data_IF_509191244942
#
_entry.id   IF_509191244942
#
_cell.length_a   1.000
_cell.length_b   1.000
_cell.length_c   1.000
_cell.angle_alpha   90.00
_cell.angle_beta   90.00
_cell.angle_gamma   90.00
#
_symmetry.space_group_name_H-M   'P 1'
#
loop_
_entity.id
_entity.type
_entity.pdbx_description
1 polymer ?
#
# COMPACT_ATOMS: atom_id res chain seq x y z
N UNK A 1 28.16 -49.99 52.03
CA UNK A 1 29.11 -50.92 52.07
C UNK A 1 28.10 -52.74 51.99
N UNK A 2 28.22 -53.25 50.76
CA UNK A 2 28.08 -54.80 50.41
C UNK A 2 28.75 -55.96 51.69
N UNK A 3 28.21 -57.56 51.97
CA UNK A 3 28.13 -58.00 50.85
C UNK A 3 27.05 -58.87 51.43
N UNK A 4 25.71 -59.53 50.43
CA UNK A 4 26.09 -61.43 49.51
C UNK A 4 26.45 -62.56 50.27
N UNK A 5 25.72 -63.64 50.04
CA UNK A 5 25.65 -64.68 49.69
C UNK A 5 24.64 -66.09 49.75
N UNK A 6 24.78 -66.93 49.08
CA UNK A 6 23.91 -68.00 48.12
C UNK A 6 23.94 -69.26 49.23
N UNK A 7 22.79 -70.49 48.72
CA UNK A 7 22.86 -71.41 48.74
C UNK A 7 21.63 -72.26 49.48
N UNK A 8 20.35 -72.68 49.11
CA UNK A 8 20.84 -74.27 48.25
C UNK A 8 20.10 -75.58 48.88
N UNK A 9 19.49 -75.52 47.16
CA UNK A 9 18.93 -77.34 47.34
C UNK A 9 18.13 -77.85 48.74
N UNK A 10 17.41 -79.24 48.86
CA UNK A 10 16.91 -79.80 47.53
C UNK A 10 15.67 -80.98 48.00
N UNK A 11 14.79 -81.10 47.27
CA UNK A 11 14.79 -82.59 47.51
C UNK A 11 12.67 -82.89 47.03
N UNK A 12 12.65 -83.91 45.74
CA UNK A 12 11.65 -84.51 45.98
C UNK A 12 11.92 -85.80 46.46
N UNK A 13 10.40 -86.91 46.40
CA UNK A 13 9.61 -87.36 45.30
C UNK A 13 8.00 -87.73 45.30
N UNK A 14 7.31 -87.68 44.50
CA UNK A 14 6.93 -89.05 44.23
C UNK A 14 5.44 -89.04 43.34
N UNK A 15 5.41 -89.75 41.93
CA UNK A 15 4.85 -90.24 40.51
C UNK A 15 2.87 -91.37 41.51
N UNK A 16 2.83 -91.69 40.59
CA UNK A 16 3.15 -91.81 38.93
C UNK A 16 1.48 -92.22 38.21
N UNK A 17 1.74 -92.35 36.80
CA UNK A 17 0.07 -93.01 35.93
C UNK A 17 0.47 -92.48 34.32
N UNK A 18 1.75 -93.04 33.45
CA UNK A 18 0.98 -93.99 31.92
C UNK A 18 -0.05 -93.53 31.27
N UNK A 19 -0.23 -93.05 30.20
CA UNK A 19 0.37 -94.37 29.07
C UNK A 19 0.30 -93.61 27.94
N UNK A 20 1.39 -93.89 26.72
CA UNK A 20 1.16 -93.90 25.66
C UNK A 20 0.87 -94.92 24.63
N UNK A 21 0.03 -94.85 23.58
CA UNK A 21 0.67 -95.49 22.07
C UNK A 21 0.85 -94.95 20.83
N UNK A 22 2.31 -94.78 20.35
CA UNK A 22 2.83 -95.15 18.90
C UNK A 22 2.05 -94.44 17.77
N UNK A 23 3.51 -93.87 16.88
CA UNK A 23 3.49 -93.33 15.49
C UNK A 23 2.94 -93.94 14.06
N UNK A 24 3.82 -93.62 13.05
CA UNK A 24 5.69 -92.94 13.07
C UNK A 24 5.09 -91.88 11.87
N UNK A 25 6.25 -91.16 11.26
CA UNK A 25 6.22 -90.55 9.79
C UNK A 25 7.70 -89.25 10.12
N UNK A 26 9.01 -89.33 9.97
CA UNK A 26 9.31 -88.21 9.42
C UNK A 26 9.51 -87.88 7.62
N UNK A 27 9.39 -86.64 7.68
CA UNK A 27 10.07 -86.11 5.92
C UNK A 27 10.31 -85.05 6.55
N UNK A 28 11.44 -84.37 6.41
CA UNK A 28 12.48 -83.39 5.89
C UNK A 28 11.49 -83.05 4.79
N UNK A 29 11.51 -81.20 4.84
CA UNK A 29 11.17 -80.50 3.99
C UNK A 29 12.17 -78.48 4.39
N UNK A 30 13.14 -78.76 4.18
CA UNK A 30 13.89 -77.38 3.65
C UNK A 30 13.03 -75.69 3.88
N UNK A 31 13.25 -74.96 4.59
CA UNK A 31 13.41 -73.52 4.55
C UNK A 31 12.12 -73.03 4.08
N UNK A 32 12.04 -71.71 4.25
CA UNK A 32 11.39 -70.57 3.74
C UNK A 32 12.11 -69.57 4.00
N UNK A 33 12.46 -68.42 3.01
CA UNK A 33 13.50 -67.07 3.26
C UNK A 33 12.68 -66.13 3.96
N UNK A 34 12.65 -65.47 4.82
CA UNK A 34 12.57 -64.30 5.78
C UNK A 34 11.99 -63.42 4.96
N UNK A 35 11.05 -62.96 4.98
CA UNK A 35 10.19 -61.57 4.34
C UNK A 35 10.72 -60.21 4.68
N UNK A 36 11.96 -59.91 3.78
CA UNK A 36 11.99 -59.04 4.37
C UNK A 36 11.69 -57.40 3.93
N UNK A 37 11.70 -56.37 4.85
CA UNK A 37 11.07 -55.39 5.03
C UNK A 37 11.17 -54.69 4.25
N UNK A 38 10.40 -54.05 2.94
CA UNK A 38 10.10 -52.90 1.97
C UNK A 38 10.47 -51.71 3.00
N UNK A 39 11.50 -50.81 2.41
CA UNK A 39 12.07 -49.95 3.48
C UNK A 39 11.42 -48.81 1.71
N UNK A 40 10.48 -47.83 2.10
CA UNK A 40 9.99 -47.07 1.01
C UNK A 40 10.96 -45.80 0.48
N UNK A 41 10.61 -46.82 -1.19
CA UNK A 41 12.07 -46.25 -1.65
C UNK A 41 11.83 -44.52 -2.13
N UNK A 42 12.46 -43.54 -1.71
CA UNK A 42 12.19 -42.23 -2.07
C UNK A 42 12.29 -41.78 -3.39
N UNK A 43 11.56 -41.52 -4.66
CA UNK A 43 12.03 -41.50 -5.72
C UNK A 43 12.60 -40.00 -5.42
N UNK A 44 14.10 -39.88 -6.23
CA UNK A 44 14.70 -38.65 -5.87
C UNK A 44 13.61 -37.57 -6.87
N UNK A 45 13.74 -36.14 -6.19
CA UNK A 45 12.58 -35.06 -6.82
C UNK A 45 12.75 -34.95 -8.37
N UNK A 46 13.47 -35.26 -9.05
CA UNK A 46 13.97 -35.26 -10.44
C UNK A 46 13.20 -36.15 -11.40
N UNK A 47 12.57 -36.84 -10.59
CA UNK A 47 11.58 -37.89 -11.49
C UNK A 47 9.52 -37.51 -11.05
N UNK A 48 9.71 -36.97 -10.02
CA UNK A 48 8.38 -35.89 -9.77
C UNK A 48 7.82 -34.82 -10.77
N UNK A 49 6.64 -34.86 -11.01
CA UNK A 49 5.73 -34.19 -11.87
C UNK A 49 5.97 -32.59 -11.18
N UNK A 50 7.10 -31.46 -11.88
CA UNK A 50 7.58 -30.46 -11.68
C UNK A 50 5.80 -29.63 -10.86
N UNK A 51 4.87 -29.63 -11.05
CA UNK A 51 3.88 -28.73 -10.80
C UNK A 51 3.65 -29.15 -9.42
N UNK A 52 3.54 -30.51 -9.33
CA UNK A 52 3.15 -31.13 -7.55
C UNK A 52 4.23 -30.56 -6.73
N UNK A 53 5.48 -30.87 -6.93
CA UNK A 53 6.95 -30.20 -6.53
C UNK A 53 6.60 -28.66 -6.31
N UNK A 54 5.90 -28.06 -7.07
CA UNK A 54 6.01 -26.75 -6.44
C UNK A 54 4.94 -26.49 -6.01
N UNK A 55 3.95 -26.85 -6.25
CA UNK A 55 2.58 -26.96 -4.85
C UNK A 55 2.70 -27.20 -3.58
N UNK A 56 3.58 -28.37 -3.80
CA UNK A 56 4.19 -29.08 -2.05
C UNK A 56 4.90 -27.73 -1.78
N UNK A 57 5.77 -27.82 -2.43
CA UNK A 57 6.44 -26.21 -1.93
C UNK A 57 6.24 -25.03 -1.79
N UNK A 58 4.86 -24.43 -2.45
CA UNK A 58 4.02 -23.37 -1.87
C UNK A 58 3.41 -23.47 -1.02
N UNK A 59 2.73 -24.62 -0.90
CA UNK A 59 2.29 -24.74 0.26
C UNK A 59 2.65 -25.10 1.77
N UNK A 60 4.04 -25.52 1.94
CA UNK A 60 5.05 -25.45 2.48
C UNK A 60 5.32 -24.61 3.16
N UNK A 61 5.99 -23.68 2.16
CA UNK A 61 6.19 -21.88 2.61
C UNK A 61 5.07 -21.27 2.86
N UNK A 62 3.69 -21.46 2.38
CA UNK A 62 2.97 -20.73 3.38
C UNK A 62 2.31 -21.19 4.75
N UNK A 63 2.54 -22.42 5.04
CA UNK A 63 2.92 -23.59 6.32
C UNK A 63 3.49 -22.44 6.87
N UNK A 64 4.62 -22.54 6.86
CA UNK A 64 6.13 -21.86 7.49
C UNK A 64 5.49 -20.51 7.54
N UNK A 65 5.03 -19.21 6.24
CA UNK A 65 4.91 -18.49 6.71
C UNK A 65 3.41 -17.88 7.83
N UNK A 66 2.70 -18.37 7.68
CA UNK A 66 1.48 -18.79 8.56
C UNK A 66 1.81 -18.85 9.85
N UNK A 67 2.70 -19.96 9.96
CA UNK A 67 3.35 -20.03 11.76
C UNK A 67 4.52 -19.08 12.06
N UNK A 68 4.81 -18.54 11.22
CA UNK A 68 5.46 -17.01 11.63
C UNK A 68 5.10 -16.06 12.12
N UNK A 69 3.87 -16.05 11.17
CA UNK A 69 2.71 -14.66 11.90
C UNK A 69 1.82 -15.21 12.76
N UNK A 70 1.56 -16.28 13.20
CA UNK A 70 1.27 -16.54 14.30
C UNK A 70 2.34 -17.28 15.98
N UNK A 71 3.38 -16.73 15.59
CA UNK A 71 4.53 -17.18 16.62
C UNK A 71 3.82 -16.88 17.82
N UNK A 72 3.68 -15.61 17.44
CA UNK A 72 3.18 -14.69 19.24
C UNK A 72 1.67 -15.10 19.38
N UNK A 73 1.22 -15.65 19.00
CA UNK A 73 0.04 -16.34 19.36
C UNK A 73 0.18 -18.30 19.91
N UNK A 74 1.47 -18.43 19.33
CA UNK A 74 1.65 -19.99 19.79
C UNK A 74 2.24 -20.05 21.52
N UNK A 75 1.59 -20.09 22.72
CA UNK A 75 1.80 -20.62 23.86
C UNK A 75 3.40 -20.86 23.73
N UNK A 76 4.57 -20.64 23.33
CA UNK A 76 5.67 -21.31 23.77
C UNK A 76 6.88 -20.20 24.31
N UNK A 77 6.19 -18.97 25.01
CA UNK A 77 6.96 -18.15 25.65
C UNK A 77 6.83 -19.02 27.19
N UNK A 78 8.03 -18.95 28.20
CA UNK A 78 7.87 -19.58 29.45
C UNK A 78 7.16 -18.44 30.29
N UNK A 79 6.06 -18.38 30.30
CA UNK A 79 5.76 -16.86 31.77
C UNK A 79 4.06 -17.57 32.38
N UNK A 80 3.73 -17.53 33.11
CA UNK A 80 2.55 -17.90 33.56
C UNK A 80 1.76 -16.91 33.58
N UNK A 81 0.41 -17.37 33.38
CA UNK A 81 -0.76 -16.81 32.71
C UNK A 81 -1.70 -16.03 34.39
N UNK A 82 -1.76 -15.11 34.81
CA UNK A 82 -2.67 -14.26 35.24
C UNK A 82 -3.76 -13.22 35.07
N UNK A 83 -4.83 -13.25 36.04
CA UNK A 83 -5.87 -12.04 35.86
C UNK A 83 -5.85 -11.75 37.05
N UNK A 84 -6.55 -10.27 36.63
CA UNK A 84 -6.75 -9.24 37.79
C UNK A 84 -8.17 -8.84 37.72
N UNK A 85 -8.99 -8.64 38.25
CA UNK A 85 -10.50 -7.51 38.34
C UNK A 85 -10.30 -6.08 38.77
N UNK A 86 -10.12 -4.89 37.65
CA UNK A 86 -9.97 -3.73 37.85
C UNK A 86 -11.61 -3.22 37.93
N UNK A 87 -11.97 -1.82 38.62
CA UNK A 87 -12.75 -1.17 38.68
C UNK A 87 -13.05 -0.62 36.49
N UNK A 88 -11.79 0.19 36.32
CA UNK A 88 -11.57 0.53 34.95
C UNK A 88 -10.50 -0.09 34.10
N UNK A 89 -10.00 0.35 33.03
CA UNK A 89 -8.42 0.09 32.70
C UNK A 89 -7.99 0.98 32.55
N UNK A 90 -8.81 2.36 32.74
CA UNK A 90 -7.77 3.68 32.40
C UNK A 90 -6.69 3.91 31.55
N UNK A 91 -6.72 3.24 30.01
CA UNK A 91 -6.04 3.15 29.36
C UNK A 91 -4.77 2.68 29.15
N UNK A 92 -4.70 1.65 30.14
CA UNK A 92 -4.21 0.09 29.76
C UNK A 92 -4.36 -0.95 28.53
N UNK A 93 -3.47 -0.86 28.12
CA UNK A 93 -3.65 -1.95 26.86
C UNK A 93 -3.06 -2.99 26.36
N UNK A 94 -3.51 -4.01 25.63
CA UNK A 94 -2.51 -5.76 24.88
C UNK A 94 -1.20 -5.22 25.21
N UNK A 95 -0.05 -5.60 25.63
CA UNK A 95 1.43 -5.49 25.49
C UNK A 95 1.94 -4.33 26.47
N UNK A 96 1.27 -3.59 27.11
CA UNK A 96 1.82 -2.57 27.73
C UNK A 96 2.45 -3.94 29.25
N UNK A 97 3.50 -2.69 29.92
CA UNK A 97 4.58 -3.73 30.77
C UNK A 97 3.75 -4.13 31.69
N UNK A 98 4.32 -5.29 32.65
CA UNK A 98 3.92 -5.97 33.85
C UNK A 98 4.77 -5.51 34.91
N UNK A 99 5.31 -4.86 35.65
CA UNK A 99 6.29 -4.80 36.23
C UNK A 99 6.30 -5.07 38.42
N UNK A 100 7.18 -5.92 38.43
CA UNK A 100 6.93 -6.19 40.17
C UNK A 100 8.18 -5.77 40.82
N UNK A 101 7.51 -4.89 41.78
CA UNK A 101 8.57 -3.67 42.24
C UNK A 101 9.17 -2.84 41.64
N UNK A 102 8.52 -2.50 40.25
CA UNK A 102 9.33 -1.02 39.42
C UNK A 102 10.19 -2.39 37.98
N UNK A 103 10.07 -3.46 38.53
CA UNK A 103 10.98 -4.18 37.57
C UNK A 103 10.16 -4.78 36.26
N UNK A 104 10.39 -4.91 35.17
CA UNK A 104 10.04 -5.53 33.83
C UNK A 104 9.72 -6.59 34.10
N UNK A 105 8.58 -7.86 34.40
CA UNK A 105 8.66 -9.31 34.55
C UNK A 105 7.43 -9.88 33.63
N UNK A 106 7.19 -9.09 32.92
CA UNK A 106 5.87 -9.40 31.72
C UNK A 106 5.22 -8.45 31.00
N UNK A 107 4.10 -9.35 30.20
CA UNK A 107 3.58 -8.28 29.72
C UNK A 107 1.21 -8.53 29.61
N UNK A 108 0.94 -7.72 29.84
CA UNK A 108 -0.41 -7.50 29.73
C UNK A 108 -0.82 -8.59 28.32
N UNK A 109 -1.60 -9.67 28.26
CA UNK A 109 -2.11 -10.13 27.12
C UNK A 109 -3.26 -9.77 27.16
N UNK A 110 -4.12 -9.24 27.58
CA UNK A 110 -5.33 -8.85 27.75
C UNK A 110 -5.98 -7.91 28.24
N UNK A 111 -7.33 -6.79 27.90
CA UNK A 111 -7.78 -5.98 28.70
C UNK A 111 -9.26 -6.09 28.05
N UNK A 112 -9.92 -6.67 29.11
CA UNK A 112 -11.43 -6.55 28.59
C UNK A 112 -13.09 -6.72 29.58
N UNK A 113 -13.97 -6.28 28.95
CA UNK A 113 -14.79 -5.45 29.96
C UNK A 113 -15.49 -7.17 30.56
N UNK A 114 -15.77 -7.57 31.81
CA UNK A 114 -16.24 -8.54 32.53
C UNK A 114 -17.48 -7.93 33.39
N UNK A 115 -18.63 -7.85 32.80
CA UNK A 115 -19.79 -7.16 33.76
C UNK A 115 -19.55 -5.91 33.76
N UNK A 116 -20.18 -5.47 35.40
CA UNK A 116 -19.27 -3.74 35.66
C UNK A 116 -17.78 -3.90 35.83
N UNK A 117 -16.48 -4.42 35.50
CA UNK A 117 -15.25 -4.65 35.76
C UNK A 117 -14.92 -5.13 34.77
N UNK A 118 -13.70 -4.28 34.32
CA UNK A 118 -12.76 -4.99 33.50
C UNK A 118 -11.33 -6.27 34.08
N UNK A 119 -11.41 -6.93 33.62
CA UNK A 119 -10.57 -8.16 33.54
C UNK A 119 -9.58 -7.74 32.47
N UNK A 120 -8.25 -7.71 33.29
CA UNK A 120 -7.04 -7.74 32.82
C UNK A 120 -6.21 -8.92 33.45
N UNK A 121 -5.53 -9.74 31.98
CA UNK A 121 -5.06 -10.62 31.71
C UNK A 121 -4.07 -10.64 31.71
N UNK A 122 -2.40 -11.18 31.74
CA UNK A 122 -1.41 -10.89 31.90
C UNK A 122 -0.32 -12.16 32.25
N UNK A 123 0.71 -11.76 31.74
CA UNK A 123 1.73 -12.99 31.66
C UNK A 123 2.65 -12.44 32.36
N UNK A 124 3.49 -13.17 33.24
CA UNK A 124 4.72 -12.74 34.17
C UNK A 124 5.60 -14.47 33.83
N UNK A 125 6.97 -13.74 33.54
CA UNK A 125 8.36 -14.38 33.11
C UNK A 125 9.07 -14.95 34.22
N UNK A 126 9.92 -15.60 34.97
CA UNK A 126 10.41 -16.32 35.75
C UNK A 126 10.51 -15.50 37.06
N UNK A 127 8.89 -15.01 37.68
CA UNK A 127 9.13 -14.47 38.98
C UNK A 127 8.31 -14.97 39.74
N UNK A 128 8.39 -14.53 40.59
CA UNK A 128 7.33 -15.17 42.09
C UNK A 128 6.03 -14.06 42.57
N UNK A 129 4.81 -14.57 42.65
CA UNK A 129 3.39 -13.91 42.95
C UNK A 129 3.21 -14.69 43.95
N UNK A 130 2.70 -13.85 44.98
CA UNK A 130 2.65 -14.49 46.03
C UNK A 130 0.78 -14.50 46.22
N UNK A 131 0.01 -15.15 46.99
CA UNK A 131 -1.45 -15.24 47.66
C UNK A 131 -2.40 -13.92 47.95
N UNK A 132 -1.68 -12.62 47.94
CA UNK A 132 -2.11 -11.81 48.73
C UNK A 132 -1.42 -10.79 47.31
N UNK A 133 -1.15 -11.02 46.55
CA UNK A 133 -0.70 -10.16 45.55
C UNK A 133 -1.26 -8.90 45.25
N UNK A 134 -1.31 -7.54 45.09
CA UNK A 134 -2.01 -6.41 44.81
C UNK A 134 -1.57 -5.88 43.63
N UNK A 135 -2.70 -5.28 42.67
CA UNK A 135 -2.43 -5.05 41.16
C UNK A 135 -2.50 -3.59 41.43
N UNK A 136 -1.59 -2.80 40.47
CA UNK A 136 -2.03 -1.47 40.53
C UNK A 136 -1.78 -0.98 39.10
N UNK A 137 -3.02 0.13 38.15
CA UNK A 137 -2.34 0.31 36.88
C UNK A 137 -1.99 1.40 37.50
N UNK A 138 -0.46 1.74 36.76
CA UNK A 138 0.38 2.85 36.97
C UNK A 138 0.79 3.73 35.96
N UNK A 139 1.34 5.22 35.97
CA UNK A 139 1.66 5.85 34.48
C UNK A 139 3.53 5.59 34.82
N UNK A 140 3.72 4.82 33.88
CA UNK A 140 5.06 4.67 32.94
C UNK A 140 5.67 6.10 32.32
N UNK A 141 4.94 6.83 31.76
CA UNK A 141 5.34 8.17 30.53
C UNK A 141 4.72 9.40 30.99
N UNK A 142 4.84 10.79 30.95
CA UNK A 142 4.39 11.69 31.21
C UNK A 142 2.98 11.88 30.44
N UNK A 143 3.76 11.58 29.16
CA UNK A 143 2.31 11.15 27.81
C UNK A 143 1.29 10.15 28.45
N UNK A 144 1.10 9.71 29.21
CA UNK A 144 -0.42 8.95 29.95
C UNK A 144 -0.04 7.41 29.50
N UNK A 145 1.26 7.05 28.93
CA UNK A 145 1.62 5.68 28.54
C UNK A 145 1.23 4.55 30.05
N UNK A 146 0.41 3.54 30.39
CA UNK A 146 0.22 2.94 31.49
C UNK A 146 1.32 2.05 31.58
N UNK A 147 1.08 0.74 32.53
CA UNK A 147 1.78 -0.23 33.12
C UNK A 147 1.15 -0.68 34.32
N UNK A 148 1.08 -2.22 34.46
CA UNK A 148 0.65 -3.11 35.52
C UNK A 148 1.88 -3.66 36.54
N UNK A 149 1.28 -2.75 37.53
CA UNK A 149 2.19 -2.61 38.98
C UNK A 149 2.19 -3.66 39.72
N UNK A 150 2.67 -4.87 40.10
CA UNK A 150 2.78 -5.81 40.64
C UNK A 150 3.33 -5.60 42.08
N UNK A 151 2.46 -5.91 43.64
CA UNK A 151 3.34 -6.30 44.82
C UNK A 151 3.29 -7.62 45.23
N UNK A 152 3.95 -8.28 45.25
CA UNK A 152 4.22 -10.16 45.09
C UNK A 152 3.93 -10.36 47.10
N UNK A 153 3.02 -9.80 47.38
CA UNK A 153 2.36 -9.94 49.12
C UNK A 153 1.63 -11.29 49.22
N UNK A 154 2.32 -11.92 50.06
CA UNK A 154 1.73 -13.30 50.62
C UNK A 154 2.61 -14.10 51.05
N UNK A 155 2.49 -15.20 51.26
CA UNK A 155 3.23 -16.59 52.29
C UNK A 155 3.37 -17.58 50.83
N UNK A 156 1.83 -17.71 50.45
CA UNK A 156 1.80 -18.79 49.30
C UNK A 156 2.09 -18.59 48.04
N UNK A 157 1.95 -18.89 46.97
CA UNK A 157 2.12 -18.78 45.44
C UNK A 157 0.96 -18.37 45.12
N UNK A 158 0.68 -17.20 44.22
CA UNK A 158 -0.58 -17.11 43.56
C UNK A 158 -0.78 -17.80 42.73
N UNK A 159 -2.47 -18.69 42.78
CA UNK A 159 -3.00 -19.77 41.87
C UNK A 159 -3.58 -18.67 40.45
N UNK A 160 -2.72 -19.33 39.19
CA UNK A 160 -2.91 -18.72 38.11
C UNK A 160 -4.45 -18.82 37.62
N UNK A 161 -5.38 -19.63 38.26
CA UNK A 161 -6.45 -19.96 38.23
C UNK A 161 -7.56 -19.25 38.79
N UNK A 162 -6.87 -18.00 40.02
CA UNK A 162 -7.74 -17.34 40.80
C UNK A 162 -7.67 -16.00 40.24
N UNK A 163 -8.53 -15.16 40.35
CA UNK A 163 -7.67 -13.79 40.06
C UNK A 163 -8.11 -12.86 41.11
N UNK A 164 -7.39 -11.73 40.81
CA UNK A 164 -6.51 -10.98 42.22
C UNK A 164 -7.99 -9.97 42.04
N UNK A 165 -8.87 -9.96 43.23
CA UNK A 165 -9.64 -9.48 43.22
C UNK A 165 -9.99 -7.62 43.40
N UNK A 166 -10.93 -7.21 43.21
CA UNK A 166 -10.85 -5.88 43.38
C UNK A 166 -10.68 -5.05 44.53
N UNK A 167 -10.64 -5.66 45.88
CA UNK A 167 -10.15 -5.86 47.10
C UNK A 167 -8.85 -5.45 46.96
N UNK A 168 -7.96 -5.84 46.37
CA UNK A 168 -6.94 -5.60 46.14
C UNK A 168 -6.02 -5.51 44.71
N UNK A 169 -7.18 -4.49 43.96
CA UNK A 169 -6.47 -3.55 42.77
C UNK A 169 -6.81 -2.58 42.54
N UNK A 170 -5.90 -1.02 42.00
CA UNK A 170 -6.15 -0.06 42.21
C UNK A 170 -6.10 0.87 41.13
N UNK A 171 -7.15 1.26 40.50
CA UNK A 171 -7.33 1.56 38.83
C UNK A 171 -6.74 3.01 39.37
N UNK A 172 -5.82 3.59 38.63
CA UNK A 172 -5.39 5.37 38.79
C UNK A 172 -6.52 6.39 38.88
N UNK A 173 -6.35 7.13 39.93
CA UNK A 173 -7.16 8.16 39.47
C UNK A 173 -7.10 8.86 38.53
N UNK A 174 -7.92 9.38 38.02
CA UNK A 174 -8.15 10.66 36.43
C UNK A 174 -7.53 11.98 37.18
N UNK A 175 -7.12 12.27 37.15
CA UNK A 175 -6.82 14.21 37.38
C UNK A 175 -8.23 14.76 36.80
N UNK A 176 -8.38 14.67 35.49
CA UNK A 176 -9.74 14.96 34.85
C UNK A 176 -11.25 14.37 35.87
N UNK A 177 -10.85 13.48 36.77
CA UNK A 177 -12.19 13.05 37.53
C UNK A 177 -12.26 13.54 39.09
N UNK A 178 -10.73 14.08 39.41
CA UNK A 178 -10.35 14.76 40.57
C UNK A 178 -10.72 16.37 40.53
N UNK A 179 -10.55 16.71 39.46
CA UNK A 179 -11.06 18.23 39.09
C UNK A 179 -12.75 18.50 38.85
N UNK A 180 -13.37 17.64 38.56
CA UNK A 180 -14.91 17.17 38.01
C UNK A 180 -15.42 17.61 39.78
N UNK A 181 -14.97 16.35 40.16
CA UNK A 181 -14.85 16.26 41.97
C UNK A 181 -14.79 17.21 42.75
N UNK A 182 -13.65 17.83 42.34
CA UNK A 182 -13.27 19.43 43.16
C UNK A 182 -14.16 20.35 42.84
N UNK A 183 -14.61 20.53 41.01
CA UNK A 183 -15.71 21.57 40.95
C UNK A 183 -16.92 21.67 41.71
N UNK A 184 -17.32 19.98 41.78
CA UNK A 184 -18.68 19.59 41.91
C UNK A 184 -18.72 19.79 43.68
N UNK A 185 -17.73 19.72 44.50
CA UNK A 185 -17.51 19.67 45.73
C UNK A 185 -17.91 21.30 46.03
N UNK A 186 -16.97 22.34 45.38
CA UNK A 186 -16.94 23.47 45.74
C UNK A 186 -18.74 24.30 45.04
N UNK A 187 -19.06 23.72 43.82
CA UNK A 187 -20.12 24.66 43.67
C UNK A 187 -21.34 24.05 44.67
N UNK A 188 -20.88 22.73 45.47
CA UNK A 188 -21.98 22.29 47.08
C UNK A 188 -21.86 23.07 48.01
N UNK A 189 -20.74 24.04 48.16
CA UNK A 189 -20.48 25.32 49.14
C UNK A 189 -21.13 26.33 48.84
N UNK A 190 -22.62 26.31 49.58
CA UNK A 190 -23.01 27.53 49.69
C UNK A 190 -22.17 28.86 50.68
N UNK A 191 -21.17 29.37 49.51
CA UNK A 191 -20.37 30.61 50.46
C UNK A 191 -21.42 31.65 50.92
N UNK A 192 -22.41 32.17 50.34
CA UNK A 192 -23.46 32.79 51.52
C UNK A 192 -24.20 32.42 52.69
N UNK A 193 -24.42 31.49 52.65
CA UNK A 193 -24.65 30.63 54.29
C UNK A 193 -23.89 30.41 54.83
N UNK A 194 -22.37 30.56 54.48
CA UNK A 194 -21.34 29.83 55.17
C UNK A 194 -20.55 31.41 55.81
N UNK A 195 -20.87 32.51 54.98
CA UNK A 195 -20.48 33.68 55.45
C UNK A 195 -21.17 34.45 55.99
N UNK A 196 -22.71 33.63 56.35
CA UNK A 196 -23.71 34.29 57.26
C UNK A 196 -23.85 33.61 58.91
N UNK A 197 -23.28 32.48 58.89
CA UNK A 197 -22.57 31.43 59.42
C UNK A 197 -21.88 32.13 61.05
N UNK A 198 -20.74 32.52 60.12
CA UNK A 198 -19.37 33.05 60.50
C UNK A 198 -19.53 34.85 60.87
N UNK A 199 -20.78 35.28 60.41
CA UNK A 199 -21.14 36.46 61.13
C UNK A 199 -22.00 36.30 62.49
N UNK A 200 -22.86 35.01 62.05
CA UNK A 200 -23.36 35.01 63.52
C UNK A 200 -22.82 34.13 64.77
N UNK A 201 -21.76 33.75 63.83
CA UNK A 201 -20.68 33.10 65.18
C UNK A 201 -19.93 34.94 65.99
N UNK A 202 -19.54 35.61 64.91
CA UNK A 202 -19.12 36.48 65.55
C UNK A 202 -20.04 37.74 66.36
N UNK A 203 -20.88 37.94 65.99
CA UNK A 203 -22.09 38.42 66.64
C UNK A 203 -22.20 37.73 68.23
N UNK A 204 -22.26 36.33 68.13
CA UNK A 204 -22.34 35.85 69.54
C UNK A 204 -21.20 36.02 70.10
N UNK A 205 -19.76 36.05 69.95
CA UNK A 205 -18.93 36.75 70.28
C UNK A 205 -18.04 37.93 70.56
N UNK A 206 -19.06 39.22 70.14
CA UNK A 206 -19.14 40.07 70.43
C UNK A 206 -18.81 40.66 71.60
N UNK A 207 -19.26 40.06 72.45
CA UNK A 207 -19.25 40.49 73.85
C UNK A 207 -17.43 39.48 74.87
N UNK A 208 -16.82 38.97 74.13
CA UNK A 208 -16.00 38.04 74.51
C UNK A 208 -14.70 38.70 74.50
N UNK A 209 -13.68 38.67 75.42
CA UNK A 209 -12.31 38.95 75.68
C UNK A 209 -11.79 39.65 74.08
N UNK A 210 -10.51 40.35 74.22
CA UNK A 210 -10.10 41.21 72.95
C UNK A 210 -9.57 40.57 71.94
N UNK A 211 -9.00 39.12 71.85
CA UNK A 211 -8.41 38.64 71.10
C UNK A 211 -9.01 37.68 70.69
N UNK A 212 -10.36 36.88 70.97
CA UNK A 212 -11.47 36.38 70.67
C UNK A 212 -12.20 37.23 69.89
N UNK A 213 -12.60 38.30 69.68
CA UNK A 213 -13.53 39.37 69.46
C UNK A 213 -12.54 39.68 68.10
N UNK A 214 -11.49 39.58 67.99
CA UNK A 214 -10.18 40.01 66.48
C UNK A 214 -10.33 38.91 65.76
N UNK A 215 -10.73 37.42 66.19
CA UNK A 215 -10.33 36.55 65.43
C UNK A 215 -11.33 35.76 64.69
N UNK A 216 -12.91 36.45 65.88
CA UNK A 216 -14.12 36.25 64.88
C UNK A 216 -14.57 36.85 63.81
N UNK A 217 -14.11 38.56 64.02
CA UNK A 217 -14.20 39.41 63.52
C UNK A 217 -12.81 39.36 62.02
N UNK A 218 -12.15 38.86 62.07
CA UNK A 218 -11.01 38.39 61.19
C UNK A 218 -11.44 37.16 60.06
N UNK A 219 -12.35 36.14 60.65
CA UNK A 219 -13.18 35.24 60.06
C UNK A 219 -14.39 35.54 59.20
N UNK A 220 -14.69 36.62 59.78
CA UNK A 220 -16.30 36.84 58.85
C UNK A 220 -15.39 37.73 58.13
N UNK A 221 -14.51 38.78 58.10
CA UNK A 221 -14.11 39.28 57.41
C UNK A 221 -13.92 38.85 56.23
N UNK A 222 -12.42 37.72 56.06
CA UNK A 222 -12.59 36.72 55.39
C UNK A 222 -13.08 35.70 54.61
N UNK A 223 -14.16 35.48 55.35
CA UNK A 223 -15.38 34.83 54.87
C UNK A 223 -16.50 36.14 53.96
N UNK A 224 -16.66 37.44 54.24
CA UNK A 224 -17.12 38.41 53.43
C UNK A 224 -16.30 38.45 51.94
N UNK A 225 -15.34 38.30 52.18
CA UNK A 225 -13.49 38.71 51.10
C UNK A 225 -14.18 37.25 50.00
N UNK A 226 -13.99 36.48 50.12
CA UNK A 226 -14.05 35.01 49.69
C UNK A 226 -15.83 35.12 48.95
N UNK A 227 -17.03 35.35 49.80
CA UNK A 227 -18.18 35.43 49.42
C UNK A 227 -17.75 36.61 48.02
N UNK A 228 -17.72 37.37 48.00
CA UNK A 228 -17.48 38.66 47.36
C UNK A 228 -16.75 38.16 46.07
N UNK A 229 -15.50 37.32 46.11
CA UNK A 229 -14.78 36.79 44.83
C UNK A 229 -15.35 35.03 44.39
N UNK A 230 -16.68 34.87 44.92
CA UNK A 230 -17.41 33.58 44.28
C UNK A 230 -17.64 33.93 42.80
N UNK A 231 -17.97 34.58 42.29
CA UNK A 231 -18.43 34.59 40.66
C UNK A 231 -17.26 34.41 39.94
N UNK A 232 -15.89 35.57 40.15
CA UNK A 232 -14.94 35.10 39.89
C UNK A 232 -13.94 34.21 39.69
N UNK A 233 -14.18 33.49 40.98
CA UNK A 233 -13.64 32.10 41.69
C UNK A 233 -14.74 31.19 40.52
N UNK A 234 -15.78 31.17 40.49
CA UNK A 234 -16.50 30.25 39.60
C UNK A 234 -16.51 30.36 38.31
N UNK A 235 -16.35 31.46 37.64
CA UNK A 235 -15.84 31.85 36.30
C UNK A 235 -14.33 31.07 35.99
N UNK A 236 -13.75 31.45 36.97
CA UNK A 236 -12.08 30.55 36.58
C UNK A 236 -12.31 29.28 36.46
N UNK A 237 -13.09 28.77 37.35
CA UNK A 237 -13.16 27.32 36.97
C UNK A 237 -13.64 26.72 36.06
N UNK A 238 -15.07 27.29 35.56
CA UNK A 238 -15.35 27.15 34.26
C UNK A 238 -15.01 26.79 33.32
N UNK A 239 -13.94 28.36 33.19
CA UNK A 239 -12.91 28.60 32.14
C UNK A 239 -11.83 27.17 32.10
N UNK A 240 -11.21 26.89 33.11
CA UNK A 240 -10.38 25.78 32.93
C UNK A 240 -11.21 24.25 32.65
N UNK A 241 -12.25 24.30 32.92
CA UNK A 241 -13.43 22.67 32.30
C UNK A 241 -13.30 22.93 30.75
N UNK A 242 -13.61 24.23 30.34
CA UNK A 242 -14.03 24.18 29.60
C UNK A 242 -12.83 24.61 28.05
N UNK A 243 -11.78 24.81 28.73
CA UNK A 243 -10.31 24.81 28.10
C UNK A 243 -9.82 23.19 28.12
N UNK A 244 -9.85 22.46 29.09
CA UNK A 244 -9.30 20.99 29.04
C UNK A 244 -10.36 20.56 28.13
N UNK A 245 -11.77 21.02 28.26
CA UNK A 245 -12.85 20.29 27.13
C UNK A 245 -12.17 20.57 25.69
N UNK A 246 -11.97 21.41 25.34
CA UNK A 246 -11.41 22.06 24.51
C UNK A 246 -10.56 21.11 24.04
N UNK A 247 -9.11 21.05 24.76
CA UNK A 247 -7.96 20.09 24.39
C UNK A 247 -8.18 18.68 24.49
N UNK A 248 -9.62 18.17 24.83
CA UNK A 248 -9.81 16.62 24.90
C UNK A 248 -10.43 16.75 23.06
N UNK A 249 -11.43 17.33 22.55
CA UNK A 249 -11.66 17.54 21.51
C UNK A 249 -10.62 17.98 20.16
N UNK A 250 -9.51 18.99 20.56
CA UNK A 250 -8.80 18.78 20.05
C UNK A 250 -7.92 17.33 19.84
N UNK A 251 -7.46 16.46 20.68
CA UNK A 251 -7.00 15.24 20.51
C UNK A 251 -7.98 14.32 19.45
N UNK A 252 -9.06 14.01 19.66
CA UNK A 252 -9.80 13.10 18.50
C UNK A 252 -9.79 14.26 16.84
N UNK A 253 -9.42 15.52 16.62
CA UNK A 253 -9.22 16.02 15.62
C UNK A 253 -8.11 15.09 14.82
N UNK A 254 -6.43 15.34 15.85
CA UNK A 254 -5.48 15.23 15.51
C UNK A 254 -5.97 13.48 15.10
N UNK A 255 -6.25 12.93 15.72
CA UNK A 255 -6.66 11.31 15.63
C UNK A 255 -7.18 11.33 14.14
N UNK A 256 -8.13 11.46 13.71
CA UNK A 256 -8.58 12.17 12.60
C UNK A 256 -8.12 12.57 11.39
N UNK A 257 -6.89 13.56 11.92
CA UNK A 257 -6.26 13.69 10.61
C UNK A 257 -4.45 12.62 10.65
N UNK A 258 -4.47 12.12 11.43
CA UNK A 258 -3.29 10.64 11.71
C UNK A 258 -4.52 9.57 10.81
N UNK A 259 -5.14 9.18 10.70
CA UNK A 259 -6.58 8.66 9.86
C UNK A 259 -6.38 9.21 8.48
N UNK A 260 -6.55 10.39 8.01
CA UNK A 260 -6.90 11.21 6.70
C UNK A 260 -5.61 10.77 6.29
N UNK A 261 -4.43 11.18 6.93
CA UNK A 261 -3.08 10.62 6.01
C UNK A 261 -2.90 10.06 5.78
N UNK A 262 -3.40 8.36 6.07
CA UNK A 262 -3.71 7.15 5.35
C UNK A 262 -4.35 7.27 3.93
N UNK A 263 -5.00 8.00 3.65
CA UNK A 263 -6.24 8.41 2.68
C UNK A 263 -5.40 9.41 1.20
N UNK A 264 -4.28 10.08 2.24
CA UNK A 264 -3.56 11.19 1.48
C UNK A 264 -2.64 10.25 0.75
N UNK A 265 -1.79 9.83 1.30
CA UNK A 265 -0.87 8.57 1.09
C UNK A 265 -1.36 7.79 0.44
N UNK A 266 -2.58 7.52 -0.28
CA UNK A 266 -3.29 6.35 -1.09
C UNK A 266 -3.35 7.32 -2.25
N UNK A 267 -4.04 8.44 -2.40
CA UNK A 267 -4.03 9.15 -3.55
C UNK A 267 -3.00 9.60 -4.20
N UNK A 268 -1.74 10.22 -3.04
CA UNK A 268 -0.39 10.01 -3.94
C UNK A 268 -0.09 9.36 -4.41
N UNK A 269 -0.20 7.62 -3.74
CA UNK A 269 0.24 6.68 -4.58
C UNK A 269 -0.26 6.39 -5.72
N UNK A 270 -1.67 6.66 -5.99
CA UNK A 270 -2.27 6.61 -7.15
C UNK A 270 -2.04 7.40 -8.39
N UNK A 271 -1.83 8.85 -7.79
CA UNK A 271 -1.49 9.78 -8.59
C UNK A 271 -0.29 9.53 -9.42
N UNK A 272 1.10 9.23 -8.82
CA UNK A 272 2.10 8.61 -8.97
C UNK A 272 1.90 7.27 -10.26
N UNK A 273 1.03 6.24 -10.22
CA UNK A 273 1.02 5.36 -10.82
C UNK A 273 0.17 5.62 -12.69
N UNK A 274 -0.46 6.79 -12.38
CA UNK A 274 -1.48 7.32 -13.42
C UNK A 274 -0.10 8.20 -13.75
N UNK A 275 0.46 9.07 -13.21
CA UNK A 275 1.74 9.78 -14.13
C UNK A 275 2.59 8.76 -14.82
N UNK A 276 3.01 7.36 -14.31
CA UNK A 276 4.27 6.60 -14.81
C UNK A 276 3.37 6.10 -15.63
N UNK A 277 1.86 5.52 -15.82
CA UNK A 277 0.94 5.25 -17.28
C UNK A 277 1.12 5.95 -17.97
N UNK A 278 1.33 7.55 -17.86
CA UNK A 278 1.45 8.62 -18.75
C UNK A 278 3.04 8.63 -19.66
N UNK A 279 3.41 8.64 -18.79
CA UNK A 279 4.81 8.48 -19.50
C UNK A 279 5.05 7.82 -20.35
N UNK A 280 4.91 6.74 -19.49
CA UNK A 280 4.95 5.38 -20.79
C UNK A 280 4.16 5.23 -22.17
N UNK A 281 2.55 5.90 -21.95
CA UNK A 281 2.13 5.89 -22.62
C UNK A 281 2.17 7.02 -23.77
N UNK A 282 3.10 8.11 -23.12
CA UNK A 282 3.69 9.11 -23.91
C UNK A 282 5.07 8.83 -24.95
N UNK A 283 6.17 7.94 -24.37
CA UNK A 283 7.25 6.98 -24.95
C UNK A 283 6.37 6.29 -25.86
N UNK A 284 5.48 5.32 -25.70
CA UNK A 284 5.19 4.58 -26.67
C UNK A 284 4.66 5.03 -28.07
N UNK A 285 3.94 6.18 -27.84
CA UNK A 285 3.01 6.95 -28.71
C UNK A 285 4.43 7.87 -29.72
N UNK A 286 5.14 8.00 -29.18
CA UNK A 286 6.73 8.67 -29.30
C UNK A 286 7.41 7.48 -30.34
N UNK A 287 7.46 6.38 -29.81
CA UNK A 287 7.90 5.17 -31.00
C UNK A 287 7.40 4.51 -31.81
N UNK A 288 5.62 4.53 -31.65
CA UNK A 288 4.65 4.89 -32.97
C UNK A 288 5.02 5.56 -33.98
N UNK A 289 5.05 7.01 -33.77
CA UNK A 289 5.02 8.37 -35.02
C UNK A 289 6.76 8.35 -35.25
N UNK A 290 7.73 7.30 -34.69
CA UNK A 290 9.05 7.53 -35.15
C UNK A 290 8.89 6.47 -36.14
N UNK A 291 8.23 5.48 -35.94
CA UNK A 291 8.18 4.33 -36.73
C UNK A 291 7.15 4.69 -38.46
N UNK A 292 6.16 5.57 -38.19
CA UNK A 292 5.45 5.58 -38.94
C UNK A 292 6.24 6.71 -39.93
N UNK A 293 7.18 7.56 -39.00
CA UNK A 293 7.60 8.85 -40.34
C UNK A 293 8.94 7.84 -40.47
N UNK A 294 9.91 6.92 -40.31
CA UNK A 294 10.82 5.88 -41.07
C UNK A 294 10.11 5.53 -41.78
N UNK A 295 9.18 5.10 -42.10
CA UNK A 295 7.78 4.23 -42.94
C UNK A 295 8.06 5.07 -43.93
N UNK A 296 7.23 5.85 -43.91
CA UNK A 296 7.09 7.01 -44.53
C UNK A 296 8.40 7.33 -45.75
N UNK A 297 9.58 7.93 -44.95
CA UNK A 297 10.66 7.63 -45.34
C UNK A 297 11.38 6.93 -46.12
N UNK A 298 11.28 5.60 -46.43
CA UNK A 298 11.20 4.55 -46.70
C UNK A 298 10.48 4.05 -48.33
N UNK A 299 9.15 4.64 -48.01
CA UNK A 299 8.26 4.27 -48.80
C UNK A 299 8.36 5.86 -50.07
N UNK A 300 8.82 6.90 -49.68
CA UNK A 300 8.53 8.22 -50.07
C UNK A 300 9.64 8.84 -50.68
N UNK A 301 10.96 8.40 -50.08
CA UNK A 301 12.02 8.43 -50.41
C UNK A 301 12.71 8.59 -51.84
N UNK A 302 12.31 6.88 -52.64
CA UNK A 302 12.78 6.60 -53.44
C UNK A 302 11.82 7.19 -54.88
N UNK A 303 10.64 7.29 -54.47
CA UNK A 303 9.85 8.44 -55.29
C UNK A 303 10.16 9.78 -55.48
N UNK A 304 10.63 10.42 -54.28
CA UNK A 304 11.25 11.64 -54.68
C UNK A 304 12.94 12.07 -55.29
N UNK A 305 13.41 10.25 -55.17
CA UNK A 305 14.61 10.57 -55.73
C UNK A 305 14.50 10.35 -57.43
N UNK A 306 13.12 9.72 -57.68
CA UNK A 306 12.77 9.21 -59.01
C UNK A 306 12.07 10.78 -59.37
N UNK A 307 11.81 11.45 -58.94
CA UNK A 307 11.28 12.82 -59.16
C UNK A 307 12.63 13.67 -59.11
N UNK A 308 13.23 13.92 -58.69
CA UNK A 308 14.97 14.30 -58.87
C UNK A 308 15.33 14.25 -60.01
N UNK A 309 15.07 12.76 -60.30
CA UNK A 309 15.96 12.53 -61.33
C UNK A 309 15.18 13.03 -62.74
N UNK A 310 14.15 12.75 -62.85
CA UNK A 310 13.16 13.42 -63.69
C UNK A 310 13.23 14.85 -64.03
N UNK A 311 13.32 15.58 -63.15
CA UNK A 311 13.36 16.77 -63.30
C UNK A 311 14.41 17.01 -63.53
N UNK A 312 15.74 16.85 -63.11
CA UNK A 312 17.15 16.96 -63.52
C UNK A 312 17.34 16.68 -64.88
N UNK A 313 16.47 15.88 -65.55
CA UNK A 313 17.00 15.28 -66.84
C UNK A 313 15.99 16.35 -67.62
N UNK A 314 14.56 17.13 -67.22
CA UNK A 314 14.14 18.08 -68.07
C UNK A 314 14.82 18.71 -67.79
N UNK A 315 15.39 19.44 -67.08
CA UNK A 315 16.35 21.19 -66.61
C UNK A 315 17.89 20.72 -67.47
N UNK A 316 18.08 19.09 -67.95
CA UNK A 316 19.42 19.13 -68.41
C UNK A 316 19.09 19.55 -70.28
N UNK A 317 17.92 19.28 -70.48
CA UNK A 317 17.66 19.23 -71.68
C UNK A 317 16.32 20.28 -72.33
N UNK A 318 16.20 20.69 -71.30
CA UNK A 318 15.51 22.28 -71.60
C UNK A 318 15.63 23.14 -72.60
N UNK A 319 16.81 22.97 -72.56
CA UNK A 319 17.43 23.62 -74.35
C UNK A 319 16.84 23.46 -75.47
N UNK A 320 16.85 21.72 -75.40
CA UNK A 320 16.85 21.38 -76.40
C UNK A 320 14.89 21.18 -76.65
N UNK A 321 14.65 20.73 -75.89
CA UNK A 321 13.01 20.91 -75.28
C UNK A 321 12.36 21.66 -75.94
N UNK A 322 12.70 22.92 -75.33
CA UNK A 322 12.38 24.63 -75.91
C UNK A 322 13.07 24.50 -77.29
N UNK A 323 14.20 24.03 -78.00
CA UNK A 323 14.19 24.07 -79.41
C UNK A 323 13.04 23.16 -80.12
N UNK A 324 12.70 21.93 -79.58
CA UNK A 324 11.64 21.07 -80.34
C UNK A 324 10.60 21.72 -80.77
N UNK A 325 9.79 22.23 -79.56
CA UNK A 325 8.45 22.84 -79.28
C UNK A 325 8.55 23.69 -80.44
N UNK A 326 9.88 24.44 -80.27
CA UNK A 326 9.97 25.99 -81.18
C UNK A 326 9.15 25.41 -82.34
N UNK A 327 10.41 24.28 -82.74
CA UNK A 327 10.02 23.60 -83.93
C UNK A 327 8.83 22.96 -84.53
N UNK A 328 8.59 22.44 -84.03
CA UNK A 328 7.41 21.80 -83.58
C UNK A 328 6.21 22.76 -84.34
N UNK A 329 5.93 23.43 -83.66
CA UNK A 329 4.95 24.84 -84.35
C UNK A 329 5.25 24.74 -86.17
N UNK A 330 6.76 25.10 -86.51
CA UNK A 330 7.00 25.15 -88.22
C UNK A 330 6.65 23.61 -88.67
N UNK A 331 6.94 22.61 -87.95
CA UNK A 331 7.17 21.19 -88.58
C UNK A 331 5.67 21.18 -88.48
N UNK A 332 4.53 21.36 -88.00
CA UNK A 332 2.91 21.03 -87.94
C UNK A 332 2.16 22.02 -89.07
N UNK A 333 2.68 23.18 -89.16
CA UNK A 333 2.22 23.88 -90.32
C UNK A 333 3.04 23.59 -91.27
N UNK A 334 4.54 23.15 -91.97
CA UNK A 334 4.99 22.66 -92.95
C UNK A 334 3.75 21.83 -93.53
N UNK A 335 3.73 20.60 -92.56
CA UNK A 335 2.82 19.52 -92.76
C UNK A 335 1.43 19.92 -93.49
N UNK A 336 1.11 20.57 -92.12
CA UNK A 336 -0.07 21.06 -92.45
C UNK A 336 -0.30 22.17 -94.03
N UNK A 337 0.25 22.51 -94.08
CA UNK A 337 0.53 23.62 -95.48
C UNK A 337 1.05 22.32 -96.98
N UNK A 338 1.53 21.21 -96.70
CA UNK A 338 1.83 20.27 -97.66
C UNK A 338 0.53 19.44 -97.56
N UNK A 339 -0.43 19.58 -96.68
CA UNK A 339 -2.01 19.17 -96.73
C UNK A 339 -2.87 20.17 -97.11
N UNK A 340 -2.76 21.55 -97.03
CA UNK A 340 -3.62 22.79 -97.15
C UNK A 340 -4.27 22.86 -98.50
N UNK A 341 -4.08 22.80 -99.29
CA UNK A 341 -3.95 22.65 -100.46
C UNK A 341 -4.98 21.77 -101.54
N UNK A 342 -5.79 21.09 -100.34
CA UNK A 342 -6.45 20.36 -100.36
C UNK A 342 -6.20 18.54 -101.09
N UNK A 343 -6.69 18.01 -101.53
CA UNK A 343 -6.59 16.55 -101.79
C UNK A 343 -5.36 15.82 -103.09
N UNK A 344 -4.58 17.53 -103.35
CA UNK A 344 -3.59 17.38 -104.14
C UNK A 344 -3.14 18.57 -103.36
N UNK A 345 -1.29 18.06 -103.97
CA UNK A 345 -0.12 18.81 -103.72
C UNK A 345 0.64 19.38 -105.03
N UNK A 346 0.32 20.87 -104.85
CA UNK A 346 0.92 21.60 -106.26
C UNK A 346 2.47 21.85 -105.98
N UNK A 347 2.98 20.87 -107.14
CA UNK A 347 4.63 20.59 -107.51
C UNK A 347 4.75 21.99 -108.89
N UNK A 348 5.60 22.83 -108.44
CA UNK A 348 6.13 23.17 -109.47
C UNK A 348 7.24 22.55 -110.42
N UNK A 349 7.71 21.74 -111.58
CA UNK A 349 8.73 21.09 -111.93
C UNK A 349 9.20 21.82 -113.58
N UNK A 350 10.11 22.60 -113.26
CA UNK A 350 10.47 23.61 -114.45
C UNK A 350 11.93 22.47 -114.78
N UNK A 351 11.94 22.83 -116.43
CA UNK A 351 12.94 22.16 -116.80
C UNK A 351 13.08 20.95 -117.34
N UNK A 352 11.77 20.02 -116.91
CA UNK A 352 11.84 18.80 -117.07
C UNK A 352 11.59 18.33 -118.62
N UNK A 353 11.72 19.58 -119.76
CA UNK A 353 11.88 19.14 -120.89
C UNK A 353 13.13 19.56 -121.65
N UNK A 354 13.80 18.69 -122.16
CA UNK A 354 15.08 19.82 -123.14
C UNK A 354 14.73 20.80 -123.40
N UNK A 355 15.28 21.61 -123.65
CA UNK A 355 15.47 23.22 -124.91
C UNK A 355 15.11 22.38 -126.18
N UNK A 356 15.80 21.80 -126.77
CA UNK A 356 15.61 20.85 -128.19
C UNK A 356 14.38 20.22 -128.66
N UNK A 357 13.32 20.14 -127.36
CA UNK A 357 12.38 19.41 -127.84
C UNK A 357 11.00 20.94 -127.80
N UNK A 358 11.16 22.23 -127.50
CA UNK A 358 10.40 23.26 -128.07
C UNK A 358 11.03 24.36 -129.46
N UNK A 359 9.99 25.12 -130.27
CA UNK A 359 9.96 26.17 -130.51
C UNK A 359 10.83 26.91 -129.93
N UNK A 360 11.68 28.01 -130.43
CA UNK A 360 12.17 28.90 -130.37
C UNK A 360 11.48 30.28 -129.58
N UNK A 361 10.38 30.13 -130.48
CA UNK A 361 9.41 31.36 -130.28
C UNK A 361 8.32 30.98 -128.45
N UNK A 362 8.65 29.49 -127.93
CA UNK A 362 8.08 29.59 -126.40
C UNK A 362 8.95 29.34 -125.49
N UNK A 363 10.13 30.01 -125.80
CA UNK A 363 11.26 30.25 -124.08
C UNK A 363 10.78 31.48 -123.37
N UNK A 364 10.49 32.01 -122.49
CA UNK A 364 10.15 32.59 -121.65
C UNK A 364 11.69 33.41 -121.50
N UNK A 365 11.29 34.91 -121.47
CA UNK A 365 12.83 36.07 -121.57
C UNK A 365 13.59 35.68 -119.90
N UNK A 366 12.53 35.22 -118.95
CA UNK A 366 13.07 35.20 -117.57
C UNK A 366 13.03 33.98 -117.05
N UNK A 367 14.03 32.76 -117.54
CA UNK A 367 13.77 31.35 -117.01
C UNK A 367 12.75 31.00 -115.91
N UNK A 368 12.88 30.43 -115.03
CA UNK A 368 12.20 29.48 -114.17
C UNK A 368 11.79 30.30 -113.18
N UNK A 369 10.81 30.88 -112.84
CA UNK A 369 10.46 31.73 -111.70
C UNK A 369 8.99 30.96 -110.97
N UNK A 370 8.93 30.48 -110.12
CA UNK A 370 7.71 30.03 -109.70
C UNK A 370 6.64 31.23 -109.68
N UNK A 371 5.48 30.79 -110.12
CA UNK A 371 4.28 32.16 -110.02
C UNK A 371 4.33 32.56 -108.44
N UNK A 372 4.16 34.01 -108.07
CA UNK A 372 4.24 34.27 -107.30
C UNK A 372 2.39 34.53 -107.10
N UNK A 373 2.64 33.30 -106.03
CA UNK A 373 1.36 33.20 -105.18
C UNK A 373 0.69 34.83 -104.82
N UNK A 374 -0.41 34.85 -105.44
CA UNK A 374 -1.46 36.02 -105.07
C UNK A 374 -1.28 36.12 -103.77
N UNK A 375 -0.91 37.45 -102.72
CA UNK A 375 -0.98 37.41 -101.67
C UNK A 375 -2.64 37.23 -101.47
N UNK A 376 -3.03 36.46 -100.13
CA UNK A 376 -4.60 36.66 -100.07
C UNK A 376 -4.44 38.24 -99.38
N UNK A 377 -5.36 39.28 -100.26
CA UNK A 377 -5.70 40.26 -99.76
C UNK A 377 -7.18 40.02 -98.76
N UNK A 378 -6.22 40.16 -97.58
CA UNK A 378 -7.58 40.33 -96.36
C UNK A 378 -8.49 40.88 -96.20
N UNK A 379 -9.67 40.69 -96.58
CA UNK A 379 -11.15 41.30 -95.81
C UNK A 379 -10.68 41.33 -94.46
N UNK A 380 -9.96 42.51 -93.41
CA UNK A 380 -10.10 42.36 -92.28
C UNK A 380 -11.39 43.42 -91.38
N UNK A 381 -12.38 42.75 -91.33
CA UNK A 381 -13.06 43.27 -90.76
C UNK A 381 -13.29 42.86 -89.32
N UNK A 382 -12.76 43.27 -87.76
CA UNK A 382 -12.72 43.16 -86.59
C UNK A 382 -11.89 42.27 -85.82
#
# INVERSE_FOLDING_TARGET
>A
MRPFTRRGGSDEPAGPGKTEPTGPGKTERAGRPAAGSRRPRVKPVRERDPVAVAVVGLLGFALLAALVYNVERLPLGGGTSYSADFSEAAGLDEGDEVRIAGVKAGRVTGVGLDGAKVKVTFEVEDAWLGDRTTAAIAIKTLLGDKYLALDPLGSARQDPGSRIPLSRTTSPYDVTQAFQDLSGTVDAIDTRRLAESFETLSDTFKDSPPHVRKAAGGLSALSKSVSKRDAELSELLKGSATFTKTLQNKQSSFETLLEDGGTLLGELRDRRAAIRALLKGSRELGTELAGLVDDNEKQLGPTLKALGRVTGVLEKNSAQLGKTLALAGPYYRLVGNTLGNGRWFDSYLCGVVPRTYLPETSLPETGCMPPKQAAAQGNGER
#
